data_IF_593365641002
#
_entry.id   IF_593365641002
#
_cell.length_a   1.000
_cell.length_b   1.000
_cell.length_c   1.000
_cell.angle_alpha   90.00
_cell.angle_beta   90.00
_cell.angle_gamma   90.00
#
_symmetry.space_group_name_H-M   'P 1'
#
loop_
_entity.id
_entity.type
_entity.pdbx_description
1 polymer ?
#
# COMPACT_ATOMS: atom_id res chain seq x y z
N UNK A 1 1.01 -33.70 13.60
CA UNK A 1 0.85 -33.41 12.63
C UNK A 1 0.92 -32.27 11.85
N UNK A 2 1.32 -31.99 10.02
CA UNK A 2 1.52 -31.17 9.90
C UNK A 2 -0.05 -30.85 8.94
N UNK A 3 -1.01 -29.65 9.79
CA UNK A 3 -2.42 -29.23 9.19
C UNK A 3 -2.33 -29.30 7.68
N UNK A 4 -3.09 -29.93 6.79
CA UNK A 4 -3.37 -29.72 6.20
C UNK A 4 -3.64 -28.27 4.71
N UNK A 5 -2.98 -27.54 4.47
CA UNK A 5 -3.63 -25.92 3.91
C UNK A 5 -4.60 -26.46 2.82
N UNK A 6 -5.49 -25.67 2.51
CA UNK A 6 -6.11 -25.65 1.39
C UNK A 6 -5.77 -24.13 0.96
N UNK A 7 -4.71 -24.49 -0.22
CA UNK A 7 -4.81 -22.95 -1.14
C UNK A 7 -5.74 -22.68 -1.89
N UNK A 8 -5.82 -21.62 -1.83
CA UNK A 8 -7.43 -20.75 -2.56
C UNK A 8 -8.68 -21.17 -2.28
N UNK A 9 -9.13 -21.21 -0.97
CA UNK A 9 -10.03 -21.73 -0.50
C UNK A 9 -11.03 -20.57 0.15
N UNK A 10 -10.37 -19.43 0.38
CA UNK A 10 -11.52 -18.17 0.60
C UNK A 10 -11.21 -17.23 -0.16
N UNK A 11 -12.21 -16.41 -0.61
CA UNK A 11 -12.39 -15.28 -1.23
C UNK A 11 -12.44 -13.81 -0.39
N UNK A 12 -11.17 -13.35 -0.50
CA UNK A 12 -11.12 -12.24 0.42
C UNK A 12 -12.17 -10.71 0.07
N UNK A 13 -12.70 -10.43 1.26
CA UNK A 13 -13.62 -9.38 1.17
C UNK A 13 -13.24 -7.91 0.91
N UNK A 14 -12.85 -7.53 -0.19
CA UNK A 14 -11.97 -6.37 -0.49
C UNK A 14 -13.00 -5.10 -0.57
N UNK A 15 -12.54 -3.96 0.33
CA UNK A 15 -13.66 -3.02 0.13
C UNK A 15 -13.98 -1.67 -1.04
N UNK A 16 -14.58 -1.59 -1.53
CA UNK A 16 -14.84 -0.39 -2.60
C UNK A 16 -14.56 0.27 -2.86
N UNK A 17 -14.13 0.66 -1.33
CA UNK A 17 -12.92 1.99 -1.76
C UNK A 17 -11.69 2.04 -0.30
N UNK A 18 -10.66 2.53 -0.41
CA UNK A 18 -10.07 2.43 0.38
C UNK A 18 -8.96 3.18 0.21
N UNK A 19 -7.83 3.53 0.93
CA UNK A 19 -6.70 4.37 0.89
C UNK A 19 -5.45 4.04 0.99
N UNK A 20 -4.60 4.43 0.01
CA UNK A 20 -2.45 4.30 0.68
C UNK A 20 -2.08 5.29 1.00
N UNK A 21 -1.61 5.99 1.83
CA UNK A 21 -0.86 6.93 2.70
C UNK A 21 0.90 6.40 2.60
N UNK A 22 1.02 7.99 2.19
CA UNK A 22 2.60 8.68 1.90
C UNK A 22 2.50 9.27 2.81
N UNK A 23 3.25 8.42 3.93
CA UNK A 23 4.16 9.49 5.18
C UNK A 23 5.29 10.82 4.77
N UNK A 24 5.65 11.28 5.41
CA UNK A 24 6.38 12.86 5.57
C UNK A 24 7.01 12.18 6.85
N UNK A 25 8.21 11.88 6.58
CA UNK A 25 9.26 11.84 7.44
C UNK A 25 10.62 13.19 7.59
N UNK A 26 10.35 14.03 9.18
CA UNK A 26 11.04 14.99 9.11
C UNK A 26 12.07 14.53 10.33
N UNK A 27 13.37 15.82 10.36
CA UNK A 27 14.19 15.70 11.48
C UNK A 27 14.18 16.63 12.48
N UNK A 28 13.03 17.03 12.40
CA UNK A 28 12.11 18.35 13.23
C UNK A 28 12.70 19.54 12.37
N UNK A 29 13.49 19.86 11.47
CA UNK A 29 13.38 20.97 10.69
C UNK A 29 12.84 20.93 9.41
N UNK A 30 13.14 19.87 8.62
CA UNK A 30 12.78 19.27 7.59
C UNK A 30 12.49 18.10 7.30
N UNK A 31 12.09 17.92 5.84
CA UNK A 31 11.48 16.67 5.70
C UNK A 31 12.33 15.94 4.93
N UNK A 32 12.69 14.78 5.60
CA UNK A 32 13.77 13.76 4.92
C UNK A 32 13.70 12.83 4.24
N UNK A 33 12.46 12.28 4.33
CA UNK A 33 11.84 11.07 3.70
C UNK A 33 10.49 11.11 3.78
N UNK A 34 9.53 10.87 2.09
CA UNK A 34 8.60 10.17 1.93
C UNK A 34 8.49 8.95 2.05
N UNK A 35 7.44 8.13 2.41
CA UNK A 35 7.09 6.70 2.44
C UNK A 35 5.56 6.13 1.98
N UNK A 36 5.56 5.23 1.11
CA UNK A 36 4.66 4.85 0.95
C UNK A 36 4.22 3.55 1.77
N UNK A 37 2.90 3.77 2.64
CA UNK A 37 2.82 2.72 3.74
C UNK A 37 2.23 1.50 2.54
N UNK A 38 2.61 0.55 3.41
CA UNK A 38 1.87 -1.18 2.67
C UNK A 38 0.67 -1.54 3.11
N UNK A 39 0.23 -0.60 3.89
CA UNK A 39 -0.92 -1.05 4.51
C UNK A 39 -2.39 -0.51 3.61
N UNK A 40 -3.01 -1.24 3.63
CA UNK A 40 -4.53 -0.76 3.22
C UNK A 40 -5.60 -0.27 3.85
N UNK A 41 -5.81 0.99 3.75
CA UNK A 41 -7.12 1.16 5.08
C UNK A 41 -8.28 2.02 4.38
N UNK A 42 -9.21 1.06 4.86
CA UNK A 42 -10.74 1.03 4.62
C UNK A 42 -11.12 2.69 4.82
N UNK A 43 -10.68 3.37 5.71
CA UNK A 43 -11.18 4.98 6.34
C UNK A 43 -9.84 5.44 6.84
N UNK A 44 -9.99 7.46 6.17
CA UNK A 44 -8.72 8.27 6.66
C UNK A 44 -8.67 8.01 8.58
N UNK A 45 -9.65 7.48 9.35
CA UNK A 45 -9.83 6.77 10.66
C UNK A 45 -8.94 5.77 10.81
N UNK A 46 -8.01 5.18 9.87
CA UNK A 46 -8.00 3.91 10.37
C UNK A 46 -5.89 4.51 10.33
N UNK A 47 -6.03 5.35 9.21
CA UNK A 47 -4.85 5.68 8.78
C UNK A 47 -4.32 6.86 10.04
N UNK A 48 -5.25 7.55 10.58
CA UNK A 48 -4.72 8.63 12.01
C UNK A 48 -4.37 7.43 13.11
N UNK A 49 -5.28 6.59 12.87
CA UNK A 49 -4.87 5.49 13.65
C UNK A 49 -3.35 4.43 13.64
N UNK A 50 -2.91 4.35 12.64
CA UNK A 50 -2.15 3.68 12.15
C UNK A 50 -0.74 4.73 12.30
N UNK A 51 -0.94 6.06 11.96
CA UNK A 51 0.13 7.17 12.14
C UNK A 51 0.48 6.89 13.34
N UNK A 52 -0.68 6.86 14.11
CA UNK A 52 -0.36 7.47 15.90
C UNK A 52 0.48 5.71 16.83
N UNK A 53 0.28 4.73 16.42
CA UNK A 53 0.93 3.64 16.61
C UNK A 53 2.55 3.60 15.68
N UNK A 54 2.88 4.16 14.67
CA UNK A 54 4.06 4.58 14.22
C UNK A 54 4.93 5.09 14.68
N UNK A 55 4.41 6.68 15.04
CA UNK A 55 5.00 7.29 16.16
C UNK A 55 5.39 6.93 17.37
N UNK A 56 5.01 5.82 18.22
CA UNK A 56 5.52 4.96 19.33
C UNK A 56 6.00 3.89 19.00
N UNK A 57 6.38 3.17 17.96
CA UNK A 57 7.62 2.69 17.58
C UNK A 57 8.79 2.86 18.02
N UNK A 58 9.77 2.12 18.75
CA UNK A 58 11.07 2.57 18.73
C UNK A 58 12.30 3.62 18.20
N UNK A 59 12.14 2.92 16.37
CA UNK A 59 12.86 4.05 15.81
C UNK A 59 12.61 4.98 15.88
N UNK A 60 11.26 5.92 16.34
CA UNK A 60 10.88 7.02 16.34
C UNK A 60 10.60 7.73 17.48
N UNK A 61 11.28 7.19 18.86
CA UNK A 61 11.22 7.11 20.23
C UNK A 61 12.80 7.82 20.52
N UNK A 62 13.77 7.31 20.13
CA UNK A 62 14.75 8.16 20.46
C UNK A 62 15.60 8.74 19.75
N UNK A 63 15.16 8.70 18.45
CA UNK A 63 15.57 9.14 17.25
C UNK A 63 15.19 10.53 16.60
N UNK A 64 15.93 11.60 16.38
CA UNK A 64 15.63 12.81 15.71
C UNK A 64 14.09 13.03 14.74
N UNK A 65 14.46 11.63 14.36
CA UNK A 65 12.83 11.33 13.24
C UNK A 65 11.66 11.45 14.10
N UNK A 66 10.73 11.85 12.99
CA UNK A 66 9.45 12.22 13.73
C UNK A 66 8.53 11.79 11.85
N UNK A 67 7.17 11.70 12.53
CA UNK A 67 6.84 11.41 11.37
C UNK A 67 5.47 12.80 11.38
N UNK A 68 5.42 13.32 10.42
CA UNK A 68 4.72 14.39 10.29
C UNK A 68 2.77 13.91 10.70
N UNK A 69 2.25 15.40 10.78
CA UNK A 69 0.93 15.26 11.25
C UNK A 69 0.04 15.45 10.03
N UNK A 70 1.15 15.50 8.37
CA UNK A 70 0.07 15.89 7.44
C UNK A 70 0.81 14.38 6.64
N UNK A 71 0.29 13.81 5.64
CA UNK A 71 0.24 13.01 4.84
C UNK A 71 -0.76 13.02 3.39
N UNK A 72 0.11 12.41 2.29
CA UNK A 72 -1.03 12.14 1.07
C UNK A 72 -1.63 10.86 0.89
N UNK A 73 -3.04 10.99 1.39
CA UNK A 73 -3.92 9.90 0.69
C UNK A 73 -4.04 9.62 -0.52
N UNK A 74 -4.46 8.39 -1.29
CA UNK A 74 -4.44 8.45 -2.96
C UNK A 74 -5.63 7.31 -2.37
N UNK A 75 -6.96 8.04 -2.97
CA UNK A 75 -8.33 7.29 -2.76
C UNK A 75 -7.98 5.75 -3.86
N UNK A 76 -8.49 5.00 -3.85
CA UNK A 76 -8.31 4.04 -4.68
C UNK A 76 -9.31 3.10 -4.55
N UNK A 77 -10.21 2.79 -5.63
CA UNK A 77 -11.35 2.14 -5.99
C UNK A 77 -11.43 0.90 -6.78
N UNK A 78 -11.80 -0.23 -5.76
CA UNK A 78 -12.27 -1.57 -6.72
C UNK A 78 -12.16 -1.71 -7.70
N UNK A 79 -11.71 -2.47 -8.41
CA UNK A 79 -11.63 -2.47 -10.50
C UNK A 79 -11.95 -3.53 -10.43
N UNK A 80 -11.35 -4.94 -10.02
CA UNK A 80 -11.33 -5.91 -10.60
C UNK A 80 -10.74 -7.29 -9.39
N UNK A 81 -10.74 -8.25 -9.97
CA UNK A 81 -10.11 -9.43 -9.24
C UNK A 81 -9.04 -10.07 -10.02
N UNK A 82 -7.95 -9.93 -9.38
CA UNK A 82 -6.91 -10.87 -9.48
C UNK A 82 -6.83 -12.51 -9.43
N UNK A 83 -7.03 -13.43 -10.20
CA UNK A 83 -6.87 -15.08 -9.71
C UNK A 83 -5.41 -15.62 -9.39
N UNK A 84 -5.08 -16.01 -8.42
CA UNK A 84 -4.13 -15.76 -7.62
C UNK A 84 -3.69 -17.79 -7.96
N UNK A 85 -2.62 -17.79 -7.87
CA UNK A 85 -1.84 -19.31 -8.37
C UNK A 85 -1.01 -19.56 -7.37
N UNK A 86 -0.77 -21.24 -7.16
CA UNK A 86 0.20 -21.92 -6.76
C UNK A 86 1.37 -21.65 -6.36
N UNK A 87 1.75 -21.33 -7.98
CA UNK A 87 3.63 -20.47 -7.78
C UNK A 87 3.72 -19.37 -7.64
N UNK A 88 2.66 -18.32 -7.37
CA UNK A 88 3.23 -16.98 -6.33
C UNK A 88 3.47 -16.95 -5.21
N UNK A 89 3.38 -18.45 -3.90
CA UNK A 89 3.68 -18.46 -2.90
C UNK A 89 5.01 -18.91 -2.61
N UNK A 90 5.72 -19.36 -4.30
CA UNK A 90 7.02 -19.56 -3.73
C UNK A 90 7.58 -17.90 -3.16
N UNK A 91 8.71 -18.20 -2.07
CA UNK A 91 9.19 -17.07 -1.45
C UNK A 91 10.38 -17.11 -2.26
N UNK A 92 10.55 -15.75 -3.65
CA UNK A 92 11.50 -15.48 -4.62
C UNK A 92 12.72 -14.83 -3.83
N UNK A 93 13.52 -14.65 -4.23
CA UNK A 93 15.15 -14.40 -3.77
C UNK A 93 14.88 -13.09 -3.74
N UNK A 94 14.19 -11.82 -4.79
CA UNK A 94 13.98 -10.61 -5.09
C UNK A 94 13.32 -9.99 -4.64
N UNK A 95 14.31 -9.35 -4.19
CA UNK A 95 13.53 -8.12 -3.37
C UNK A 95 13.48 -6.89 -3.76
N UNK A 96 11.73 -6.43 -3.22
CA UNK A 96 12.01 -5.14 -4.22
C UNK A 96 12.36 -3.69 -3.27
N UNK A 97 13.31 -3.09 -4.05
CA UNK A 97 14.05 -2.00 -3.24
C UNK A 97 12.88 -0.74 -2.89
N UNK A 98 13.13 -0.85 -1.55
CA UNK A 98 12.02 0.54 -0.97
C UNK A 98 11.92 2.01 -2.13
N UNK A 99 13.16 2.40 -2.93
CA UNK A 99 13.21 3.66 -3.43
C UNK A 99 12.43 3.61 -4.91
N UNK A 100 12.40 2.07 -5.65
CA UNK A 100 11.74 1.42 -6.55
C UNK A 100 10.09 2.00 -6.36
N UNK A 101 9.73 1.57 -5.06
CA UNK A 101 8.21 1.64 -4.81
C UNK A 101 8.00 3.17 -4.31
N UNK A 102 8.93 4.05 -4.23
CA UNK A 102 8.57 5.48 -3.58
C UNK A 102 8.45 5.98 -5.09
N UNK A 103 9.28 5.59 -5.91
CA UNK A 103 9.31 6.33 -7.35
C UNK A 103 7.82 6.09 -8.12
N UNK A 104 7.64 4.58 -7.84
CA UNK A 104 6.36 4.01 -8.31
C UNK A 104 4.99 5.10 -7.77
N UNK A 105 4.75 5.34 -6.37
CA UNK A 105 4.08 5.80 -5.77
C UNK A 105 3.69 7.35 -6.17
N UNK A 106 5.15 7.69 -6.54
CA UNK A 106 5.22 9.55 -7.01
C UNK A 106 4.37 9.56 -8.22
N UNK A 107 4.82 8.75 -8.98
CA UNK A 107 4.30 8.78 -10.50
C UNK A 107 3.20 8.85 -10.26
N UNK A 108 2.35 7.61 -9.63
CA UNK A 108 0.95 7.49 -8.89
C UNK A 108 0.17 8.79 -8.64
N UNK A 109 0.93 9.40 -7.75
CA UNK A 109 0.64 10.97 -6.83
C UNK A 109 0.40 11.67 -7.97
N UNK A 110 1.50 11.92 -9.22
CA UNK A 110 1.24 13.06 -10.37
C UNK A 110 0.37 12.40 -11.44
N UNK A 111 -0.21 11.05 -12.06
CA UNK A 111 -0.50 10.89 -12.71
C UNK A 111 -1.68 9.74 -12.53
N UNK A 112 -2.01 9.67 -11.26
CA UNK A 112 -3.02 8.76 -10.93
C UNK A 112 -4.20 7.96 -12.16
N UNK A 113 -4.73 8.61 -13.30
CA UNK A 113 -5.62 8.09 -13.82
C UNK A 113 -5.28 7.17 -14.72
N UNK A 114 -3.97 7.19 -15.05
CA UNK A 114 -2.98 6.29 -15.94
C UNK A 114 -2.68 4.61 -15.03
N UNK A 115 -2.98 4.64 -13.76
CA UNK A 115 -2.30 3.46 -12.68
C UNK A 115 -3.57 2.85 -12.18
N UNK A 116 -3.13 1.81 -11.73
CA UNK A 116 -4.09 0.58 -11.25
C UNK A 116 -3.42 0.31 -10.29
N UNK A 117 -3.42 -0.31 -9.16
CA UNK A 117 -2.79 -0.47 -7.56
C UNK A 117 -3.49 -2.40 -7.58
N UNK A 118 -2.38 -3.37 -7.71
CA UNK A 118 -1.91 -4.38 -6.90
C UNK A 118 -2.15 -4.70 -5.19
N UNK A 119 -3.41 -4.82 -4.58
CA UNK A 119 -3.88 -5.46 -3.39
C UNK A 119 -3.91 -7.04 -2.93
N UNK A 120 -2.92 -7.06 -2.44
CA UNK A 120 -2.54 -8.50 -2.09
C UNK A 120 -3.26 -9.01 -0.52
N UNK A 121 -3.83 -10.17 -0.31
CA UNK A 121 -4.18 -10.97 0.79
C UNK A 121 -3.16 -11.13 1.61
N UNK A 122 -2.43 -10.82 2.82
CA UNK A 122 -1.28 -11.24 3.35
C UNK A 122 -1.50 -11.84 4.33
N UNK A 123 -2.76 -11.93 5.37
CA UNK A 123 -2.93 -12.44 6.50
C UNK A 123 -4.45 -12.85 6.32
N UNK A 124 -5.09 -13.69 7.25
CA UNK A 124 -6.34 -13.99 7.84
C UNK A 124 -6.28 -14.39 8.88
N UNK A 125 -6.63 -13.54 10.00
CA UNK A 125 -6.88 -13.25 11.63
C UNK A 125 -8.25 -13.54 11.62
N UNK A 126 -9.10 -14.03 12.72
CA UNK A 126 -10.30 -14.14 13.74
C UNK A 126 -11.31 -13.20 12.71
N UNK A 127 -11.39 -14.24 11.26
CA UNK A 127 -12.09 -13.56 10.11
C UNK A 127 -11.64 -12.60 9.73
N UNK A 128 -11.14 -12.14 9.46
CA UNK A 128 -10.61 -10.35 9.21
C UNK A 128 -9.41 -9.97 7.79
N UNK A 129 -9.25 -9.91 6.84
CA UNK A 129 -8.55 -9.84 6.30
C UNK A 129 -7.36 -8.49 6.59
N UNK A 130 -5.86 -8.81 6.61
CA UNK A 130 -5.48 -7.88 5.95
C UNK A 130 -4.47 -7.84 4.60
N UNK A 131 -4.38 -6.71 4.31
CA UNK A 131 -4.05 -6.65 2.51
C UNK A 131 -2.70 -5.70 2.87
N UNK A 132 -2.00 -5.54 2.08
CA UNK A 132 -1.03 -5.46 1.20
C UNK A 132 -1.33 -4.42 0.19
N UNK A 133 -0.57 -3.34 0.56
CA UNK A 133 -0.69 -2.62 -1.14
C UNK A 133 1.05 -2.93 -1.72
N UNK A 134 0.23 -3.87 -2.83
CA UNK A 134 1.79 -3.90 -4.01
C UNK A 134 2.47 -2.94 -4.67
N UNK A 135 2.73 -3.30 -5.63
CA UNK A 135 3.38 -1.70 -6.72
C UNK A 135 2.12 -1.38 -7.84
N UNK A 136 2.04 -0.14 -7.84
CA UNK A 136 1.17 0.38 -9.01
C UNK A 136 1.86 0.03 -10.38
N UNK A 137 0.62 -0.74 -11.23
CA UNK A 137 0.97 -0.23 -12.82
C UNK A 137 0.35 0.24 -13.45
N UNK A 138 0.76 0.38 -15.03
CA UNK A 138 -0.52 0.62 -15.90
C UNK A 138 -1.38 0.80 -15.71
N UNK A 139 -3.00 1.06 -16.37
CA UNK A 139 -4.35 0.67 -16.54
C UNK A 139 -3.74 -0.37 -17.32
N UNK A 140 -3.50 -0.38 -18.69
CA UNK A 140 -3.24 -1.24 -19.76
C UNK A 140 -2.15 -2.08 -19.71
N UNK A 141 -1.58 -2.45 -18.54
CA UNK A 141 -0.44 -3.33 -18.25
C UNK A 141 -1.09 -5.07 -18.38
N UNK A 142 -0.47 -5.65 -19.63
CA UNK A 142 -1.14 -6.80 -19.45
C UNK A 142 -1.04 -8.07 -18.20
N UNK A 143 -1.60 -8.80 -18.58
CA UNK A 143 -1.65 -9.79 -17.43
C UNK A 143 -0.90 -10.57 -17.04
N UNK A 144 0.27 -11.37 -18.43
CA UNK A 144 1.18 -12.10 -18.19
C UNK A 144 2.67 -11.03 -17.87
N UNK A 145 2.57 -10.22 -17.92
CA UNK A 145 3.58 -8.82 -17.12
C UNK A 145 3.33 -8.84 -15.68
N UNK A 146 1.97 -9.14 -15.32
CA UNK A 146 1.63 -8.93 -13.19
C UNK A 146 1.96 -10.46 -13.25
N UNK A 147 1.62 -10.96 -14.19
CA UNK A 147 1.92 -12.62 -13.15
C UNK A 147 3.67 -12.44 -13.35
N UNK A 148 4.37 -11.99 -13.92
CA UNK A 148 6.13 -12.38 -14.02
C UNK A 148 6.56 -11.53 -12.47
N UNK A 149 5.78 -10.67 -12.47
CA UNK A 149 5.64 -9.61 -10.83
C UNK A 149 5.48 -10.72 -9.84
N UNK A 150 4.30 -11.46 -10.11
CA UNK A 150 3.76 -11.86 -9.09
C UNK A 150 4.53 -13.45 -8.37
N UNK A 151 5.29 -14.20 -10.03
CA UNK A 151 6.46 -14.73 -9.51
C UNK A 151 7.61 -14.43 -9.03
N UNK A 152 8.20 -13.56 -9.16
CA UNK A 152 9.41 -12.41 -8.83
C UNK A 152 9.42 -12.05 -7.54
N UNK A 153 8.41 -11.68 -7.04
CA UNK A 153 8.61 -10.70 -6.13
C UNK A 153 8.24 -10.82 -4.60
N UNK A 154 8.90 -10.53 -3.63
CA UNK A 154 9.01 -11.29 -2.28
C UNK A 154 7.77 -10.55 -2.02
N UNK A 155 6.84 -10.70 -1.66
CA UNK A 155 5.81 -10.01 -1.09
C UNK A 155 4.68 -11.19 -1.06
N UNK A 156 4.61 -11.78 0.23
CA UNK A 156 3.96 -12.78 0.96
C UNK A 156 2.29 -12.67 1.16
N UNK A 157 1.83 -13.60 0.09
CA UNK A 157 0.54 -13.98 -0.31
C UNK A 157 0.04 -14.83 0.83
N UNK A 158 -1.52 -14.41 1.41
CA UNK A 158 -1.99 -15.71 2.23
C UNK A 158 -2.59 -16.81 1.36
N UNK A 159 -1.72 -18.23 1.77
CA UNK A 159 -1.99 -19.01 1.00
C UNK A 159 -3.79 -19.84 0.50
N UNK A 160 -4.73 -19.41 1.37
CA UNK A 160 -5.64 -19.53 1.47
C UNK A 160 -6.67 -18.94 0.74
N UNK A 161 -5.83 -17.51 0.08
CA UNK A 161 -6.70 -16.66 -0.48
C UNK A 161 -6.79 -16.66 -2.28
N UNK A 162 -7.94 -17.04 -2.47
CA UNK A 162 -8.34 -17.18 -4.12
C UNK A 162 -7.92 -15.86 -5.24
N UNK A 163 -7.83 -14.25 -4.67
CA UNK A 163 -7.80 -13.39 -5.54
C UNK A 163 -6.64 -12.62 -4.49
N UNK A 164 -6.26 -11.88 -5.50
CA UNK A 164 -5.76 -10.14 -5.22
C UNK A 164 -6.89 -9.62 -5.95
N UNK A 165 -6.52 -8.26 -5.89
CA UNK A 165 -7.88 -7.52 -6.53
C UNK A 165 -6.32 -6.02 -7.15
N UNK A 166 -7.47 -5.52 -7.94
CA UNK A 166 -6.97 -4.08 -8.92
C UNK A 166 -7.41 -3.29 -8.17
N UNK A 167 -6.96 -1.96 -7.81
CA UNK A 167 -7.72 -0.69 -7.25
C UNK A 167 -6.91 0.44 -8.61
N UNK A 168 -8.29 1.52 -9.13
CA UNK A 168 -7.75 2.22 -9.66
C UNK A 168 -7.58 3.44 -8.92
N UNK A 169 -6.43 3.91 -9.45
CA UNK A 169 -5.82 5.51 -8.42
C UNK A 169 -6.83 6.44 -8.19
N UNK A 170 -7.65 7.62 -7.51
CA UNK A 170 -7.70 8.57 -7.80
C UNK A 170 -7.21 9.64 -7.31
N UNK A 171 -7.97 11.07 -7.58
CA UNK A 171 -6.98 12.16 -7.65
C UNK A 171 -6.58 11.98 -5.92
N UNK A 172 -5.11 12.05 -5.80
CA UNK A 172 -4.24 12.31 -4.41
C UNK A 172 -4.96 13.50 -3.65
N UNK A 173 -4.51 13.13 -2.39
CA UNK A 173 -5.55 14.60 -1.22
C UNK A 173 -4.08 14.72 0.04
N UNK A 174 -4.30 15.84 0.16
CA UNK A 174 -3.43 16.08 1.85
C UNK A 174 -4.25 15.70 2.77
N UNK A 175 -3.90 15.27 3.83
CA UNK A 175 -4.74 14.92 5.27
C UNK A 175 -3.91 15.37 6.33
N UNK A 176 -4.57 16.19 6.84
CA UNK A 176 -3.85 16.44 8.34
C UNK A 176 -4.57 15.52 9.18
N UNK A 177 -3.87 14.31 10.36
CA UNK A 177 -4.11 13.57 10.77
C UNK A 177 -4.85 14.19 12.22
N UNK A 178 -4.82 15.65 12.78
CA UNK A 178 -4.68 16.26 14.02
C UNK A 178 -6.27 16.76 13.85
N UNK A 179 -6.32 17.55 12.91
CA UNK A 179 -7.69 17.99 12.67
C UNK A 179 -8.41 17.42 11.54
N UNK A 180 -7.86 16.22 11.18
CA UNK A 180 -9.00 15.48 10.12
C UNK A 180 -9.19 16.12 8.97
N UNK A 181 -8.80 17.37 8.58
CA UNK A 181 -8.84 17.84 6.76
C UNK A 181 -8.47 17.45 6.25
N UNK A 182 -9.09 17.68 5.09
CA UNK A 182 -8.47 17.20 3.53
C UNK A 182 -8.30 18.56 2.86
N UNK A 183 -7.24 18.73 2.12
CA UNK A 183 -7.14 19.55 0.75
C UNK A 183 -6.60 19.24 -0.10
N UNK A 184 -6.38 19.96 -0.82
CA UNK A 184 -6.13 19.53 -2.38
C UNK A 184 -4.13 19.51 -2.59
N UNK A 185 -3.36 18.59 -3.05
CA UNK A 185 -1.88 18.46 -2.98
C UNK A 185 -1.03 19.22 -3.24
N UNK A 186 -1.68 20.72 -4.26
CA UNK A 186 -1.54 21.09 -4.91
C UNK A 186 0.25 22.33 -4.08
N UNK A 187 1.14 21.81 -4.39
CA UNK A 187 2.27 22.27 -3.80
C UNK A 187 3.51 21.55 -2.57
N UNK A 188 2.52 20.40 -2.02
CA UNK A 188 3.63 19.99 -0.87
C UNK A 188 5.03 18.77 -1.89
N UNK A 189 4.91 18.40 -2.87
CA UNK A 189 6.05 17.23 -3.57
C UNK A 189 7.03 18.09 -4.62
N UNK A 190 6.31 19.46 -4.47
CA UNK A 190 7.43 20.21 -5.67
C UNK A 190 8.98 20.22 -4.74
N UNK A 191 9.13 20.09 -3.42
CA UNK A 191 10.65 20.60 -3.29
C UNK A 191 11.11 19.51 -2.72
N UNK A 192 11.14 18.32 -3.65
CA UNK A 192 12.12 17.40 -3.65
C UNK A 192 12.77 16.74 -4.49
N UNK A 193 12.67 17.71 -5.90
CA UNK A 193 13.47 17.33 -6.97
C UNK A 193 14.98 18.42 -6.76
#
# INVERSE_FOLDING_TARGET
MKKKVNYCSLTPDFPKQAFVSLIFISDGKEIVKIYPLRTLFSSEFEVSQDLNNLTKRPEFKDSRLKIEDRTILIPIYFHSHFFLKKEFWKKPDYHLEEERRLDSFLKVHSNHQFYKILILPQEYKKKNWIFYVSLPFYLNTDLKTIENFMLGADEPVELRAKYAAFYTAGKPMRFDRITRKIDDPDNAIVAFN
#
